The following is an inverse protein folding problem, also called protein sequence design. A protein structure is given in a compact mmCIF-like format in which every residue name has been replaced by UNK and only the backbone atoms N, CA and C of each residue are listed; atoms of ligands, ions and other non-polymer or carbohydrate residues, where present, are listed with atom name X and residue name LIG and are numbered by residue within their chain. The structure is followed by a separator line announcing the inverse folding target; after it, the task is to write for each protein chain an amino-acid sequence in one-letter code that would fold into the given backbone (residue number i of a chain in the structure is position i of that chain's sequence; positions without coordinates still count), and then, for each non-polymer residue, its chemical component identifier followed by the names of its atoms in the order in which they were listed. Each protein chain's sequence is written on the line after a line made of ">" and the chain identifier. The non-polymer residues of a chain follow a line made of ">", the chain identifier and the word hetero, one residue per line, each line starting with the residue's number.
data_IF_061855468283
#
_entry.id   IF_061855468283
#
_cell.length_a   1.000
_cell.length_b   1.000
_cell.length_c   1.000
_cell.angle_alpha   90.00
_cell.angle_beta   90.00
_cell.angle_gamma   90.00
#
_symmetry.space_group_name_H-M   'P 1'
#
loop_
_entity.id
_entity.type
_entity.pdbx_description
1 polymer ?
#
# COMPACT_ATOMS: atom_id res chain seq x y z
N UNK A 1 -3.20 20.48 0.04
CA UNK A 1 -3.83 20.31 0.98
C UNK A 1 -3.25 20.70 2.47
N UNK A 2 -1.78 20.17 2.49
CA UNK A 2 -1.15 21.02 3.87
C UNK A 2 -1.76 22.57 4.23
N UNK A 3 -1.45 23.20 3.16
CA UNK A 3 -1.64 24.93 3.18
C UNK A 3 -3.33 25.22 3.74
N UNK A 4 -4.12 24.37 3.41
CA UNK A 4 -5.66 24.65 3.54
C UNK A 4 -6.00 24.46 4.93
N UNK A 5 -5.44 23.06 5.74
CA UNK A 5 -5.53 22.40 6.51
C UNK A 5 -4.81 22.65 7.96
N UNK A 6 -3.60 22.69 7.54
CA UNK A 6 -2.18 23.29 8.46
C UNK A 6 -2.86 24.90 9.24
N UNK A 7 -2.96 24.78 10.53
CA UNK A 7 -3.37 25.71 11.50
C UNK A 7 -2.32 27.04 11.30
N UNK A 8 -0.82 26.68 11.17
CA UNK A 8 0.39 27.47 10.97
C UNK A 8 -0.06 28.56 9.76
N UNK A 9 -1.26 28.10 9.13
CA UNK A 9 -0.76 29.14 7.46
C UNK A 9 -2.35 29.93 7.98
N UNK A 10 -2.57 29.76 9.28
CA UNK A 10 -4.03 30.72 9.58
C UNK A 10 -4.90 29.88 10.48
N UNK A 11 -5.37 30.62 11.25
CA UNK A 11 -6.38 29.92 12.35
C UNK A 11 -8.09 29.56 11.58
N UNK A 12 -8.46 30.27 11.03
CA UNK A 12 -9.85 29.94 10.22
C UNK A 12 -9.57 29.70 8.33
N UNK A 13 -10.20 28.51 8.01
CA UNK A 13 -10.15 27.96 6.66
C UNK A 13 -10.05 29.24 5.80
N UNK A 14 -10.59 30.27 5.36
CA UNK A 14 -10.66 31.30 4.69
C UNK A 14 -9.39 31.76 4.79
N UNK A 15 -8.66 32.28 6.14
CA UNK A 15 -7.96 32.57 5.95
C UNK A 15 -6.84 31.89 5.11
N UNK A 16 -6.51 30.98 5.25
CA UNK A 16 -5.29 29.87 4.74
C UNK A 16 -5.72 29.67 3.35
N UNK A 17 -7.16 30.19 3.17
CA UNK A 17 -7.40 29.59 1.24
C UNK A 17 -7.03 31.12 0.64
N UNK A 18 -6.81 32.36 1.56
CA UNK A 18 -6.71 33.88 0.99
C UNK A 18 -5.53 33.77 1.24
N UNK A 19 -4.51 32.98 2.06
CA UNK A 19 -2.84 32.93 1.64
C UNK A 19 -2.49 32.53 0.36
N UNK A 20 -2.86 30.83 0.68
CA UNK A 20 -2.67 30.24 -0.60
C UNK A 20 -2.79 30.72 -2.02
N UNK A 21 -4.05 31.81 -2.29
CA UNK A 21 -4.32 32.64 -3.70
C UNK A 21 -3.87 33.82 -3.86
N UNK A 22 -3.39 34.72 -2.32
CA UNK A 22 -3.32 35.92 -2.50
C UNK A 22 -1.46 36.39 -2.14
N UNK A 23 -0.97 35.54 -1.36
CA UNK A 23 0.34 35.83 -0.72
C UNK A 23 1.45 35.73 -1.45
N UNK A 24 1.59 35.13 -3.07
CA UNK A 24 3.05 35.10 -3.45
C UNK A 24 3.61 34.61 -2.89
N UNK A 25 3.26 32.94 -2.37
CA UNK A 25 4.35 31.56 -2.16
C UNK A 25 4.93 30.99 -2.62
N UNK A 26 6.22 31.45 -2.20
CA UNK A 26 6.88 30.25 -2.89
C UNK A 26 7.56 29.13 -2.20
N UNK A 27 6.71 28.02 -2.48
CA UNK A 27 6.73 26.79 -1.81
C UNK A 27 8.50 26.05 -2.58
N UNK A 28 8.83 25.52 -1.28
CA UNK A 28 10.06 24.97 -2.01
C UNK A 28 9.87 22.90 -1.52
N UNK A 29 9.78 22.47 -2.59
CA UNK A 29 9.63 20.96 -1.83
C UNK A 29 10.94 19.77 -2.74
N UNK A 30 10.93 18.49 -1.77
CA UNK A 30 11.56 17.87 -1.96
C UNK A 30 11.80 17.03 -3.59
N UNK A 31 10.79 17.54 -4.27
CA UNK A 31 10.52 17.11 -5.59
C UNK A 31 12.39 17.27 -6.57
N UNK A 32 12.69 16.14 -7.16
CA UNK A 32 13.39 16.22 -7.65
C UNK A 32 13.68 15.69 -9.00
N UNK A 33 13.32 16.92 -10.31
CA UNK A 33 12.97 17.03 -11.75
C UNK A 33 13.75 15.93 -12.41
N UNK A 34 14.94 15.67 -11.92
CA UNK A 34 15.82 14.93 -12.67
C UNK A 34 15.24 13.12 -12.63
N UNK A 35 13.92 13.28 -11.17
CA UNK A 35 13.81 11.76 -11.08
C UNK A 35 12.09 11.63 -11.55
N UNK A 36 11.71 12.93 -11.01
CA UNK A 36 10.19 13.09 -11.36
C UNK A 36 10.14 12.95 -12.91
N UNK A 37 10.31 13.54 -14.07
CA UNK A 37 10.69 13.18 -15.24
C UNK A 37 10.52 11.96 -16.33
N UNK A 38 11.89 11.12 -15.49
CA UNK A 38 12.04 9.95 -16.43
C UNK A 38 11.06 9.41 -15.69
N UNK A 39 10.63 9.40 -14.40
CA UNK A 39 9.72 8.44 -14.28
C UNK A 39 8.35 8.26 -14.27
N UNK A 40 7.54 9.68 -13.98
CA UNK A 40 6.47 10.13 -15.30
C UNK A 40 6.18 9.46 -16.83
N UNK A 41 7.20 9.50 -16.97
CA UNK A 41 7.60 8.79 -18.68
C UNK A 41 7.25 7.78 -18.57
N UNK A 42 8.14 7.36 -17.67
CA UNK A 42 8.08 5.71 -17.55
C UNK A 42 7.24 5.29 -17.07
N UNK A 43 6.19 5.71 -15.96
CA UNK A 43 4.83 5.34 -15.97
C UNK A 43 3.68 5.17 -17.07
N UNK A 44 3.56 6.63 -17.50
CA UNK A 44 2.79 6.86 -19.06
C UNK A 44 3.21 5.54 -20.09
N UNK A 45 4.59 5.68 -20.33
CA UNK A 45 4.58 4.13 -21.21
C UNK A 45 4.17 3.11 -21.05
N UNK A 46 4.75 2.45 -19.85
CA UNK A 46 4.58 1.20 -19.09
C UNK A 46 2.85 0.34 -18.66
N UNK A 47 2.50 1.77 -18.04
CA UNK A 47 1.09 1.11 -17.67
C UNK A 47 0.20 2.72 -17.77
N UNK A 48 -0.37 2.14 -19.33
CA UNK A 48 -1.56 3.71 -19.58
C UNK A 48 -2.32 3.29 -18.99
N UNK A 49 -2.87 4.27 -18.57
CA UNK A 49 -4.21 4.69 -17.91
C UNK A 49 -5.75 3.90 -18.44
N UNK A 50 -5.75 3.40 -19.32
CA UNK A 50 -6.92 2.28 -19.58
C UNK A 50 -6.08 1.78 -21.40
N UNK A 51 -7.00 0.55 -20.93
CA UNK A 51 -6.67 -0.13 -22.40
C UNK A 51 -8.17 -0.70 -22.63
N UNK A 52 -8.08 -1.55 -24.16
CA UNK A 52 -9.50 -2.39 -24.40
C UNK A 52 -10.08 -3.33 -23.22
N UNK A 53 -11.12 -2.62 -22.28
CA UNK A 53 -12.10 -3.24 -21.61
C UNK A 53 -11.30 -3.34 -19.88
N UNK A 54 -10.23 -2.12 -19.83
CA UNK A 54 -9.45 -2.00 -18.85
C UNK A 54 -9.36 -0.82 -18.26
N UNK A 55 -9.45 -0.36 -17.36
CA UNK A 55 -8.80 1.26 -17.01
C UNK A 55 -7.72 0.20 -15.53
N UNK A 56 -6.67 0.63 -15.63
CA UNK A 56 -5.42 0.59 -14.57
C UNK A 56 -5.09 1.75 -14.10
N UNK A 57 -4.51 1.33 -12.91
CA UNK A 57 -4.17 2.79 -11.84
C UNK A 57 -2.46 1.93 -11.28
N UNK A 58 -2.50 3.28 -11.46
CA UNK A 58 -0.96 2.83 -10.87
C UNK A 58 -0.06 4.23 -10.08
N UNK A 59 0.77 3.39 -9.46
CA UNK A 59 1.35 5.21 -8.62
C UNK A 59 2.89 4.34 -7.97
N UNK A 60 3.47 5.64 -7.86
CA UNK A 60 5.19 5.22 -7.72
C UNK A 60 6.15 6.29 -6.64
N UNK A 61 6.08 6.09 -5.80
CA UNK A 61 7.06 7.52 -5.07
C UNK A 61 8.44 6.53 -5.03
N UNK A 62 9.35 7.86 -5.68
CA UNK A 62 10.91 7.95 -4.92
C UNK A 62 10.80 8.24 -3.82
N UNK A 63 11.75 7.55 -3.28
CA UNK A 63 12.21 8.57 -1.32
C UNK A 63 13.89 8.23 -1.27
N UNK A 64 14.63 9.21 -0.79
CA UNK A 64 15.92 9.30 -0.33
C UNK A 64 15.82 8.56 0.73
N UNK A 65 17.25 7.17 0.93
CA UNK A 65 17.31 6.39 1.84
C UNK A 65 17.68 6.93 3.01
N UNK A 66 18.48 7.62 2.48
CA UNK A 66 19.18 8.17 3.93
C UNK A 66 18.09 9.35 4.82
N UNK A 67 17.46 9.79 4.10
CA UNK A 67 16.63 11.47 4.94
C UNK A 67 14.59 10.75 4.52
N UNK A 68 14.63 9.86 4.30
CA UNK A 68 12.77 9.79 3.61
C UNK A 68 12.41 10.78 2.81
N UNK A 69 13.27 11.39 2.09
CA UNK A 69 12.54 12.78 1.05
C UNK A 69 12.15 12.13 0.19
N UNK A 70 10.83 12.66 -0.60
CA UNK A 70 9.83 12.14 -1.54
C UNK A 70 10.77 12.60 -2.56
N UNK A 71 11.63 11.98 -3.27
CA UNK A 71 12.01 12.75 -4.77
C UNK A 71 11.54 12.92 -5.98
N UNK A 72 10.36 11.82 -6.12
CA UNK A 72 9.36 12.05 -6.88
C UNK A 72 8.10 10.86 -6.59
N UNK A 73 6.66 11.29 -6.99
CA UNK A 73 5.63 10.83 -6.94
C UNK A 73 4.60 11.08 -8.26
N UNK A 74 4.58 10.07 -8.92
CA UNK A 74 4.03 9.46 -10.33
C UNK A 74 3.04 8.47 -10.02
N UNK A 75 1.97 9.28 -11.15
CA UNK A 75 1.04 7.94 -11.17
C UNK A 75 0.76 8.30 -12.73
N UNK A 76 -0.46 7.10 -13.56
CA UNK A 76 -0.83 7.11 -14.76
C UNK A 76 -1.71 7.93 -15.41
N UNK A 77 -2.45 8.09 -14.00
CA UNK A 77 -3.74 9.25 -14.36
C UNK A 77 -2.96 10.60 -14.41
N UNK A 78 -4.04 11.69 -15.16
CA UNK A 78 -3.51 12.94 -15.38
C UNK A 78 -5.03 13.46 -13.90
N UNK A 79 -4.50 14.58 -13.46
CA UNK A 79 -5.03 15.41 -12.80
C UNK A 79 -5.84 16.41 -13.27
N UNK A 80 -7.55 16.27 -13.02
CA UNK A 80 -8.34 17.06 -13.25
C UNK A 80 -9.33 17.05 -12.09
N UNK A 81 -9.85 18.49 -11.85
CA UNK A 81 -11.19 18.29 -11.18
C UNK A 81 -12.93 18.27 -11.47
N UNK A 82 -12.63 18.59 -13.37
CA UNK A 82 -13.92 18.65 -13.64
C UNK A 82 -14.43 17.21 -13.88
N UNK A 83 -15.50 16.88 -13.00
CA UNK A 83 -16.46 15.78 -13.50
C UNK A 83 -16.40 14.94 -14.91
N UNK A 84 -17.11 16.42 -15.12
CA UNK A 84 -16.97 15.89 -16.92
C UNK A 84 -16.24 15.24 -17.66
N UNK A 85 -15.09 15.72 -17.53
CA UNK A 85 -14.05 15.55 -17.89
C UNK A 85 -13.26 14.03 -17.63
N UNK A 86 -13.70 13.54 -16.65
CA UNK A 86 -13.14 12.51 -15.86
C UNK A 86 -14.28 11.37 -16.57
N UNK A 87 -15.50 11.86 -16.31
CA UNK A 87 -16.58 10.85 -17.30
C UNK A 87 -16.38 10.24 -18.74
N UNK A 88 -15.55 11.32 -19.29
CA UNK A 88 -15.28 11.31 -20.91
C UNK A 88 -13.75 10.77 -20.94
N UNK A 89 -12.95 10.57 -20.25
CA UNK A 89 -11.82 10.50 -20.49
C UNK A 89 -10.85 9.72 -19.10
N UNK A 90 -10.89 8.36 -19.02
CA UNK A 90 -10.41 7.64 -17.62
C UNK A 90 -8.91 7.81 -17.62
N UNK A 91 -8.65 8.85 -18.45
CA UNK A 91 -6.93 9.25 -18.01
C UNK A 91 -7.13 10.15 -17.50
N UNK A 92 -8.46 10.88 -17.03
CA UNK A 92 -8.12 11.71 -16.04
C UNK A 92 -8.68 11.15 -14.75
N UNK A 93 -8.33 12.14 -13.35
CA UNK A 93 -8.43 11.63 -12.10
C UNK A 93 -8.57 12.73 -10.91
N UNK A 94 -9.23 12.85 -10.11
CA UNK A 94 -9.43 14.31 -8.82
C UNK A 94 -8.74 13.48 -7.90
N UNK A 95 -7.95 11.73 -8.12
CA UNK A 95 -7.66 11.97 -6.76
C UNK A 95 -6.11 11.47 -7.26
N UNK A 96 -5.41 11.20 -5.66
CA UNK A 96 -4.15 11.37 -5.90
C UNK A 96 -3.66 10.04 -5.02
N UNK A 97 -3.20 8.93 -6.20
CA UNK A 97 -3.09 7.32 -5.44
C UNK A 97 -1.74 7.36 -4.81
N UNK A 98 -1.10 7.88 -4.85
CA UNK A 98 0.23 8.02 -3.89
C UNK A 98 -0.07 8.50 -2.33
N UNK A 99 -1.08 8.70 -1.73
CA UNK A 99 -1.25 9.26 -0.26
C UNK A 99 -2.00 8.50 -0.12
N UNK A 100 -3.11 9.01 1.08
CA UNK A 100 -3.88 8.22 2.18
C UNK A 100 -5.54 8.92 1.73
N UNK A 101 -6.79 8.47 1.83
CA UNK A 101 -7.69 8.96 1.33
C UNK A 101 -7.78 10.58 1.88
N UNK A 102 -7.79 10.60 3.51
CA UNK A 102 -7.82 12.26 3.84
C UNK A 102 -7.05 12.96 3.19
N UNK A 103 -5.64 12.52 2.35
CA UNK A 103 -4.80 13.69 1.61
C UNK A 103 -5.00 13.69 -0.12
N UNK A 104 -5.40 12.43 -0.81
CA UNK A 104 -5.31 12.68 -1.94
C UNK A 104 -7.00 11.82 -2.30
N UNK A 105 -7.95 11.12 -1.68
CA UNK A 105 -8.98 11.07 -1.93
C UNK A 105 -9.33 9.87 -2.34
N UNK A 106 -8.16 8.53 -2.43
CA UNK A 106 -7.66 7.27 -2.83
C UNK A 106 -7.89 6.44 -1.37
N UNK A 107 -8.56 5.25 -1.63
CA UNK A 107 -9.02 4.38 -0.99
C UNK A 107 -7.68 3.21 -1.18
N UNK A 108 -6.07 3.61 -1.72
CA UNK A 108 -5.32 2.22 -1.84
C UNK A 108 -5.48 1.40 -2.79
N UNK A 109 -4.48 1.09 -3.01
CA UNK A 109 -4.56 -0.78 -4.02
C UNK A 109 -4.38 -1.95 -3.06
N UNK A 110 -5.51 -3.01 -3.51
CA UNK A 110 -4.83 -4.08 -2.57
C UNK A 110 -3.19 -4.37 -2.19
N UNK A 111 -3.22 -4.80 -0.75
CA UNK A 111 -1.33 -5.17 -1.30
C UNK A 111 -0.85 -6.33 -1.64
N UNK A 112 -1.75 -7.27 -1.84
CA UNK A 112 -1.55 -8.59 -2.40
C UNK A 112 0.01 -9.28 -1.38
N UNK A 113 0.38 -9.78 -2.16
CA UNK A 113 1.79 -10.96 -1.27
C UNK A 113 2.73 -9.71 -0.50
N UNK A 114 2.99 -8.35 -0.24
CA UNK A 114 3.40 -7.59 0.09
C UNK A 114 3.38 -7.61 1.85
N UNK A 115 2.15 -7.80 1.75
CA UNK A 115 1.69 -8.14 3.35
C UNK A 115 2.00 -8.74 4.26
N UNK A 116 2.55 -10.00 3.26
CA UNK A 116 3.19 -10.92 3.94
C UNK A 116 4.63 -10.39 4.28
N UNK A 117 5.06 -9.46 4.17
CA UNK A 117 6.16 -8.88 5.04
C UNK A 117 5.93 -8.21 6.43
N UNK A 118 4.54 -8.26 6.77
CA UNK A 118 4.12 -7.71 8.18
C UNK A 118 4.24 -9.25 8.87
N UNK A 119 3.43 -10.31 8.39
CA UNK A 119 3.49 -11.80 8.62
C UNK A 119 5.11 -12.21 9.28
N UNK A 120 5.97 -11.90 8.50
CA UNK A 120 7.29 -12.38 8.63
C UNK A 120 8.04 -11.22 9.61
N UNK A 121 8.03 -10.00 9.62
CA UNK A 121 8.21 -9.24 10.76
C UNK A 121 7.75 -9.79 12.15
N UNK A 122 6.14 -9.89 12.36
CA UNK A 122 5.84 -10.58 13.74
C UNK A 122 6.25 -11.71 13.65
N UNK A 123 6.25 -12.33 13.44
CA UNK A 123 7.14 -13.92 13.39
C UNK A 123 8.72 -13.53 13.70
N UNK A 124 9.59 -12.78 13.16
CA UNK A 124 10.62 -12.46 14.33
C UNK A 124 10.43 -11.73 14.83
N UNK A 125 9.91 -10.99 15.32
CA UNK A 125 9.37 -9.74 16.61
C UNK A 125 8.93 -11.00 18.10
N UNK A 126 8.24 -12.10 17.63
CA UNK A 126 7.91 -13.09 18.70
C UNK A 126 8.88 -14.22 18.90
N UNK A 127 10.00 -14.03 18.51
CA UNK A 127 11.61 -14.44 18.36
C UNK A 127 11.65 -16.06 17.68
N UNK A 128 10.86 -15.98 16.61
CA UNK A 128 10.39 -16.89 15.59
C UNK A 128 11.60 -17.07 14.61
N UNK A 129 12.66 -17.82 14.20
CA UNK A 129 13.29 -18.43 12.97
C UNK A 129 13.03 -18.08 11.70
N UNK A 130 14.07 -17.75 10.87
CA UNK A 130 13.41 -17.93 9.49
C UNK A 130 13.92 -19.34 8.73
N UNK A 131 14.73 -20.17 9.93
CA UNK A 131 14.88 -21.24 9.07
C UNK A 131 14.00 -22.35 10.04
N UNK A 132 13.34 -22.09 10.82
CA UNK A 132 12.06 -23.00 11.23
C UNK A 132 11.58 -23.81 10.08
N UNK A 133 11.63 -24.63 10.70
CA UNK A 133 10.20 -25.84 9.13
C UNK A 133 9.42 -26.01 9.52
N UNK A 134 8.28 -25.77 8.66
CA UNK A 134 7.06 -25.75 8.78
C UNK A 134 6.16 -26.67 7.93
N UNK A 135 4.61 -26.69 8.06
CA UNK A 135 4.20 -27.94 7.13
C UNK A 135 3.09 -26.39 6.40
N UNK A 136 4.07 -26.22 4.87
CA UNK A 136 2.89 -25.10 4.09
C UNK A 136 1.93 -25.95 2.89
N UNK A 137 2.16 -27.24 3.18
CA UNK A 137 1.40 -27.96 2.31
C UNK A 137 -0.10 -27.34 1.55
N UNK A 138 -0.81 -27.51 0.55
CA UNK A 138 -2.12 -27.18 0.80
C UNK A 138 -3.02 -27.84 1.38
N UNK A 139 -3.73 -27.20 1.81
CA UNK A 139 -4.62 -27.43 2.99
C UNK A 139 -5.66 -26.82 3.30
N UNK A 140 -6.95 -26.56 3.77
CA UNK A 140 -7.65 -25.95 4.57
C UNK A 140 -6.99 -25.68 6.13
N UNK A 141 -6.91 -24.56 6.46
CA UNK A 141 -6.07 -24.26 7.69
C UNK A 141 -7.31 -23.75 8.39
N UNK A 142 -8.00 -24.34 9.27
CA UNK A 142 -9.34 -24.18 9.58
C UNK A 142 -9.76 -22.86 10.84
N UNK A 143 -8.44 -22.61 11.54
CA UNK A 143 -8.97 -20.99 12.18
C UNK A 143 -6.87 -20.32 12.98
N UNK A 144 -7.60 -19.71 13.21
CA UNK A 144 -6.25 -18.46 13.06
C UNK A 144 -6.65 -17.62 14.33
N UNK A 145 -5.86 -17.80 15.50
CA UNK A 145 -5.46 -16.56 16.68
C UNK A 145 -5.77 -15.54 16.35
N UNK A 146 -6.70 -14.79 16.87
CA UNK A 146 -7.39 -13.76 17.23
C UNK A 146 -7.69 -13.01 18.18
N UNK A 147 -6.97 -12.59 18.86
CA UNK A 147 -7.33 -12.02 20.31
C UNK A 147 -8.73 -10.51 20.11
N UNK A 148 -8.03 -9.76 18.82
CA UNK A 148 -9.02 -8.85 18.56
C UNK A 148 -11.06 -9.08 17.80
N UNK A 149 -11.06 -10.19 17.78
CA UNK A 149 -12.07 -11.11 17.02
C UNK A 149 -12.65 -12.02 17.81
N UNK A 150 -12.52 -12.12 19.31
CA UNK A 150 -13.56 -13.17 20.07
C UNK A 150 -12.20 -14.39 20.06
N UNK A 151 -10.52 -14.52 19.80
CA UNK A 151 -9.87 -15.05 20.31
C UNK A 151 -9.46 -16.42 19.05
N UNK A 152 -10.38 -16.42 18.17
CA UNK A 152 -10.31 -17.03 16.84
C UNK A 152 -10.76 -17.06 15.84
N UNK A 153 -10.24 -16.34 14.78
CA UNK A 153 -11.20 -16.25 13.20
C UNK A 153 -10.94 -17.40 12.65
N UNK A 154 -12.56 -17.93 12.62
CA UNK A 154 -12.46 -19.25 11.53
C UNK A 154 -12.48 -18.70 10.52
N UNK A 155 -11.75 -20.13 9.60
CA UNK A 155 -11.66 -19.84 8.13
C UNK A 155 -12.30 -21.10 7.48
N UNK A 156 -13.09 -21.45 6.66
CA UNK A 156 -13.33 -22.54 5.55
C UNK A 156 -12.71 -22.33 4.24
N UNK A 157 -12.10 -21.50 3.81
CA UNK A 157 -11.57 -21.16 2.17
C UNK A 157 -9.77 -22.04 2.57
N UNK A 158 -10.37 -22.91 1.05
CA UNK A 158 -8.82 -23.53 0.76
C UNK A 158 -8.17 -22.45 -0.23
N UNK A 159 -7.45 -21.68 0.60
CA UNK A 159 -6.75 -20.82 -0.24
C UNK A 159 -5.12 -21.38 -1.16
N UNK A 160 -5.45 -21.24 -2.20
CA UNK A 160 -4.21 -22.09 -3.01
C UNK A 160 -3.01 -20.98 -3.13
N UNK A 161 -2.18 -20.83 -3.50
CA UNK A 161 -0.60 -20.85 -3.96
C UNK A 161 -0.88 -20.24 -5.26
N UNK A 162 0.05 -19.42 -6.10
CA UNK A 162 -0.12 -18.91 -6.93
C UNK A 162 0.30 -20.04 -8.37
N UNK A 163 -0.50 -20.18 -9.78
CA UNK A 163 -0.74 -21.45 -10.24
C UNK A 163 -1.02 -22.68 -9.78
N UNK A 164 -1.72 -22.65 -9.04
CA UNK A 164 -2.26 -24.19 -8.37
C UNK A 164 -1.22 -24.54 -7.81
N UNK A 165 0.16 -24.34 -7.53
CA UNK A 165 1.32 -25.00 -6.72
C UNK A 165 0.86 -25.58 -5.65
N UNK A 166 0.84 -26.83 -5.19
CA UNK A 166 0.39 -27.52 -3.73
C UNK A 166 0.78 -27.30 -2.82
N UNK A 167 1.86 -26.47 -2.71
CA UNK A 167 3.05 -25.83 -1.20
C UNK A 167 3.60 -27.05 -1.24
N UNK A 168 4.42 -27.00 -0.17
CA UNK A 168 5.72 -27.88 0.80
C UNK A 168 5.69 -27.43 2.31
N UNK A 169 7.12 -29.03 2.62
CA UNK A 169 7.05 -28.46 3.95
C UNK A 169 8.77 -27.97 3.57
N UNK A 170 8.62 -26.70 4.11
CA UNK A 170 10.30 -26.03 3.76
C UNK A 170 10.47 -24.84 5.22
N UNK A 171 11.27 -23.99 5.33
CA UNK A 171 11.85 -23.02 5.89
C UNK A 171 10.60 -21.89 5.74
N UNK A 172 10.92 -20.93 6.65
CA UNK A 172 9.86 -19.48 6.69
C UNK A 172 10.42 -18.89 5.20
N UNK A 173 12.33 -18.74 5.23
CA UNK A 173 12.97 -18.58 4.48
C UNK A 173 12.54 -18.89 3.49
N UNK A 174 11.99 -20.50 2.95
CA UNK A 174 12.04 -21.12 1.54
C UNK A 174 10.95 -20.18 1.19
N UNK A 175 9.73 -19.87 1.70
CA UNK A 175 7.90 -19.81 1.71
C UNK A 175 8.40 -18.28 1.83
N UNK A 176 9.07 -17.28 2.09
CA UNK A 176 9.19 -15.95 1.85
C UNK A 176 10.19 -16.03 0.35
N UNK A 177 10.98 -16.61 0.37
CA UNK A 177 11.65 -16.22 -0.88
C UNK A 177 10.56 -16.78 -2.50
N UNK A 178 9.80 -17.90 -1.82
CA UNK A 178 8.86 -18.09 -2.84
C UNK A 178 7.84 -17.45 -3.07
N UNK A 179 6.88 -16.84 -1.56
CA UNK A 179 6.26 -16.02 -1.63
C UNK A 179 4.93 -17.38 -1.59
N UNK A 180 4.91 -17.90 -1.06
CA UNK A 180 4.05 -19.31 -0.78
C UNK A 180 3.12 -18.98 0.09
N UNK A 181 2.14 -18.53 -0.42
CA UNK A 181 0.65 -18.59 0.52
C UNK A 181 0.46 -19.26 1.67
N UNK A 182 0.53 -20.76 1.36
CA UNK A 182 0.09 -21.21 2.38
C UNK A 182 1.43 -22.14 3.35
N UNK A 183 2.91 -21.32 3.30
CA UNK A 183 4.29 -20.88 4.33
C UNK A 183 3.32 -20.18 5.00
N UNK A 184 2.97 -18.86 4.36
CA UNK A 184 2.51 -17.56 5.60
C UNK A 184 1.47 -18.15 6.24
N UNK A 185 0.12 -18.94 5.51
CA UNK A 185 -0.62 -19.35 6.47
C UNK A 185 -0.55 -20.28 7.52
N UNK A 186 0.75 -21.30 7.20
CA UNK A 186 1.87 -22.21 8.25
C UNK A 186 2.06 -21.16 9.78
N UNK A 187 2.36 -20.32 8.87
CA UNK A 187 2.77 -18.96 10.13
C UNK A 187 1.97 -18.34 10.62
N UNK A 188 1.00 -18.12 10.38
CA UNK A 188 -0.23 -17.39 10.93
C UNK A 188 -0.90 -18.25 11.75
N UNK A 189 -1.17 -19.24 11.81
CA UNK A 189 -1.53 -20.41 12.68
C UNK A 189 -0.85 -20.48 14.08
N UNK A 190 0.44 -20.03 13.97
CA UNK A 190 1.11 -20.10 15.55
C UNK A 190 1.46 -18.23 16.05
N UNK A 191 0.92 -17.39 15.09
CA UNK A 191 0.63 -15.79 15.31
C UNK A 191 -0.54 -15.33 16.05
N UNK A 192 -0.52 -14.29 16.12
CA UNK A 192 -2.19 -13.65 16.08
C UNK A 192 -2.40 -13.02 15.23
N UNK A 193 -3.59 -12.52 14.60
CA UNK A 193 -3.82 -11.85 12.82
C UNK A 193 -4.22 -10.72 13.63
N UNK A 194 -4.19 -10.34 14.73
CA UNK A 194 -4.54 -8.68 15.50
C UNK A 194 -2.62 -8.46 15.61
N UNK A 195 -1.57 -9.42 16.01
CA UNK A 195 -0.65 -8.80 16.15
C UNK A 195 0.21 -8.42 15.13
N UNK A 196 0.07 -9.36 13.97
CA UNK A 196 0.41 -8.63 12.05
C UNK A 196 -0.30 -7.83 12.00
N UNK A 197 -1.53 -7.21 11.85
CA UNK A 197 -1.88 -6.53 12.10
C UNK A 197 -1.31 -4.99 12.56
N UNK A 198 -1.61 -5.15 13.63
CA UNK A 198 -0.76 -4.49 14.44
C UNK A 198 0.88 -3.54 14.00
N UNK A 199 1.55 -4.72 13.64
CA UNK A 199 2.42 -4.78 12.82
C UNK A 199 2.41 -4.08 11.81
N UNK A 200 1.10 -4.09 11.33
CA UNK A 200 1.19 -2.99 9.72
C UNK A 200 1.19 -1.88 10.02
N UNK A 201 -0.01 -1.81 10.62
CA UNK A 201 0.14 -0.05 11.67
C UNK A 201 1.13 0.41 12.11
N UNK A 202 1.96 -0.14 13.07
CA UNK A 202 3.47 0.36 13.26
C UNK A 202 4.43 0.66 12.49
N UNK A 203 4.21 0.35 11.08
CA UNK A 203 4.88 0.33 9.68
C UNK A 203 4.18 1.25 8.90
N UNK A 204 2.95 2.21 9.54
CA UNK A 204 2.70 3.11 8.63
C UNK A 204 1.67 2.56 7.71
N UNK A 205 0.67 1.35 7.63
CA UNK A 205 0.18 0.67 6.67
C UNK A 205 -1.47 1.56 7.36
N UNK A 206 -2.13 2.21 6.52
CA UNK A 206 -2.88 2.97 6.59
C UNK A 206 -4.47 1.89 5.98
N UNK A 207 -5.60 1.47 6.62
CA UNK A 207 -7.09 1.13 5.78
C UNK A 207 -7.37 2.28 4.76
N UNK A 208 -7.86 2.24 3.49
CA UNK A 208 -8.59 2.90 2.78
C UNK A 208 -10.28 3.18 3.61
N UNK A 209 -10.42 3.74 4.26
CA UNK A 209 -11.82 4.00 4.97
C UNK A 209 -13.03 4.03 3.95
#
# INVERSE_FOLDING_TARGET
>A
WTIKNDPAFGKEPEDRERLLRRSGLKIYTTLDMRVQGPAQEAMERYVPASVDFMSLGAAGVSLEVSTGRILSMVQNTHFAQSQALIDQDRSYSALNFNTTQAYGGSSGFPMGSTYKLFTLLDWLEQGHSVNEVLNGRTKIFKSFPAKCAGGVYPNKDLIKNFGNAGGRVGTVMDFTSASLNTGFLAMAVQLDLCDINEMAKRLGLTYGD
#
